data_IF_460568541005
#
_entry.id   IF_460568541005
#
_cell.length_a   1.000
_cell.length_b   1.000
_cell.length_c   1.000
_cell.angle_alpha   90.00
_cell.angle_beta   90.00
_cell.angle_gamma   90.00
#
_symmetry.space_group_name_H-M   'P 1'
#
loop_
_entity.id
_entity.type
_entity.pdbx_description
1 polymer ?
#
# COMPACT_ATOMS: atom_id res chain seq x y z
N UNK A 1 -15.14 10.96 5.27
CA UNK A 1 -14.21 11.34 5.76
C UNK A 1 -12.96 10.28 4.86
N UNK A 2 -12.33 10.27 3.98
CA UNK A 2 -11.50 9.53 3.38
C UNK A 2 -10.96 8.12 3.93
N UNK A 3 -10.79 7.19 3.74
CA UNK A 3 -10.14 5.42 4.41
C UNK A 3 -8.83 5.70 4.01
N UNK A 4 -8.16 5.54 5.00
CA UNK A 4 -6.23 5.21 4.70
C UNK A 4 -6.10 4.01 4.76
N UNK A 5 -5.61 3.41 4.05
CA UNK A 5 -5.07 2.17 4.47
C UNK A 5 -3.60 1.76 3.97
N UNK A 6 -2.70 1.42 4.89
CA UNK A 6 -1.28 1.23 4.95
C UNK A 6 -1.37 -0.38 3.54
N UNK A 7 -0.27 -0.44 3.00
CA UNK A 7 0.16 -1.67 2.58
C UNK A 7 1.52 -1.82 3.35
N UNK A 8 1.41 -2.96 4.01
CA UNK A 8 2.37 -3.19 4.52
C UNK A 8 3.06 -4.86 4.72
N UNK A 9 4.46 -5.19 4.70
CA UNK A 9 4.87 -6.35 4.68
C UNK A 9 6.25 -6.25 4.84
N UNK A 10 7.15 -6.36 5.93
CA UNK A 10 8.41 -6.33 5.68
C UNK A 10 9.10 -7.54 5.19
N UNK A 11 8.56 -8.10 4.62
CA UNK A 11 9.20 -9.00 3.28
C UNK A 11 9.04 -8.35 2.07
N UNK A 12 10.43 -8.24 1.71
CA UNK A 12 10.01 -7.72 0.15
C UNK A 12 9.67 -8.47 -0.93
N UNK A 13 9.34 -8.20 -2.29
CA UNK A 13 8.30 -8.85 -2.82
C UNK A 13 7.55 -9.67 -2.93
N UNK A 14 6.62 -9.44 -1.94
CA UNK A 14 5.56 -9.93 -1.82
C UNK A 14 4.46 -9.02 -2.62
N UNK A 15 4.65 -8.28 -3.02
CA UNK A 15 3.51 -7.81 -4.32
C UNK A 15 2.94 -6.31 -3.49
N UNK A 16 3.60 -5.99 -2.28
CA UNK A 16 3.03 -4.64 -1.68
C UNK A 16 2.67 -3.43 -2.75
N UNK A 17 4.16 -3.05 -3.96
CA UNK A 17 3.74 -1.82 -4.59
C UNK A 17 2.76 -2.25 -5.90
N UNK A 18 2.94 -3.41 -5.88
CA UNK A 18 1.83 -4.20 -7.06
C UNK A 18 0.32 -4.39 -6.26
N UNK A 19 0.35 -4.11 -5.23
CA UNK A 19 -1.23 -4.70 -4.81
C UNK A 19 -1.41 -2.66 -4.54
N UNK A 20 -0.17 -1.77 -4.11
CA UNK A 20 -0.68 -0.38 -3.92
C UNK A 20 -1.55 0.06 -5.51
N UNK A 21 -0.32 0.08 -6.73
CA UNK A 21 -0.42 0.90 -7.89
C UNK A 21 -2.20 0.04 -8.34
N UNK A 22 -2.23 -1.28 -8.58
CA UNK A 22 -3.44 -1.91 -8.98
C UNK A 22 -4.66 -2.00 -8.44
N UNK A 23 -4.73 -1.77 -7.02
CA UNK A 23 -5.50 -1.57 -6.22
C UNK A 23 -6.41 -0.13 -6.12
N UNK A 24 -5.47 1.13 -5.51
CA UNK A 24 -5.69 2.10 -6.23
C UNK A 24 -6.51 2.55 -7.56
N UNK A 25 -5.91 2.13 -8.45
CA UNK A 25 -6.06 2.15 -9.93
C UNK A 25 -7.30 1.67 -10.24
N UNK A 26 -8.19 0.54 -9.88
CA UNK A 26 -9.40 -0.32 -9.89
C UNK A 26 -10.51 0.31 -8.80
N UNK A 27 -9.84 1.04 -7.73
CA UNK A 27 -10.59 2.20 -6.82
C UNK A 27 -11.05 2.76 -7.68
N UNK A 28 -10.35 3.99 -8.21
CA UNK A 28 -10.45 4.62 -9.17
C UNK A 28 -11.31 4.63 -10.67
N UNK A 29 -11.22 3.76 -11.33
CA UNK A 29 -11.92 2.62 -12.59
C UNK A 29 -13.05 2.76 -12.05
N UNK A 30 -13.47 2.49 -10.36
CA UNK A 30 -15.21 1.97 -10.07
C UNK A 30 -15.47 3.83 -9.44
N UNK A 31 -14.86 4.52 -9.41
CA UNK A 31 -15.54 5.95 -9.23
C UNK A 31 -15.07 6.19 -7.91
N UNK A 32 -14.10 5.90 -7.43
CA UNK A 32 -13.51 6.27 -5.87
C UNK A 32 -12.50 7.50 -6.40
N UNK A 33 -12.29 8.63 -5.79
CA UNK A 33 -11.12 9.55 -5.77
C UNK A 33 -10.08 9.33 -5.00
N UNK A 34 -8.97 8.31 -5.27
CA UNK A 34 -8.25 8.04 -4.84
C UNK A 34 -6.74 8.95 -4.28
N UNK A 35 -5.86 8.78 -3.56
CA UNK A 35 -4.89 9.10 -3.19
C UNK A 35 -3.53 8.23 -2.92
N UNK A 36 -2.81 8.11 -3.87
CA UNK A 36 -1.54 7.40 -3.64
C UNK A 36 -0.57 7.82 -3.06
N UNK A 37 0.34 7.62 -1.95
CA UNK A 37 1.32 7.32 -1.16
C UNK A 37 2.62 6.12 -1.77
N UNK A 38 3.43 6.91 -2.34
CA UNK A 38 4.87 6.15 -2.13
C UNK A 38 5.72 6.15 -1.03
N UNK A 39 5.93 5.61 -0.26
CA UNK A 39 6.49 5.56 1.37
C UNK A 39 7.57 4.93 0.98
N UNK A 40 8.14 4.42 -0.01
CA UNK A 40 9.59 3.12 -0.59
C UNK A 40 10.58 4.22 -1.33
N UNK A 41 11.60 4.08 -0.65
CA UNK A 41 12.60 4.99 -1.39
C UNK A 41 12.89 4.27 -2.72
N UNK A 42 12.88 3.01 -3.09
CA UNK A 42 13.23 2.34 -4.30
C UNK A 42 11.78 3.12 -5.48
N UNK A 43 10.83 3.88 -5.04
CA UNK A 43 10.10 4.37 -5.91
C UNK A 43 9.05 3.55 -7.28
N UNK A 44 9.06 2.76 -6.35
CA UNK A 44 8.32 0.80 -7.96
C UNK A 44 6.90 1.79 -7.88
N UNK A 45 6.08 2.14 -6.93
CA UNK A 45 4.78 2.85 -6.97
C UNK A 45 5.46 4.35 -8.10
N UNK A 46 5.76 4.79 -8.11
CA UNK A 46 6.07 6.29 -8.62
C UNK A 46 6.73 5.74 -10.36
N UNK A 47 7.00 4.92 -10.70
CA UNK A 47 7.54 4.58 -11.85
C UNK A 47 6.32 3.53 -12.18
N UNK A 48 5.58 2.64 -11.81
CA UNK A 48 4.90 2.01 -12.22
C UNK A 48 3.33 2.75 -12.15
N UNK A 49 3.10 3.98 -11.68
CA UNK A 49 2.38 4.56 -12.55
C UNK A 49 2.42 5.78 -12.96
N UNK A 50 3.46 5.24 -14.12
CA UNK A 50 4.24 6.29 -15.22
C UNK A 50 4.48 7.63 -14.35
N UNK A 51 5.11 8.08 -13.36
CA UNK A 51 6.09 9.17 -12.90
C UNK A 51 7.64 8.79 -13.33
N UNK A 52 7.96 9.26 -13.98
CA UNK A 52 9.07 9.63 -14.07
C UNK A 52 10.38 10.33 -12.84
N UNK A 53 10.42 9.39 -11.98
CA UNK A 53 11.05 9.57 -9.99
C UNK A 53 11.84 10.28 -10.17
N UNK A 54 13.27 10.51 -11.27
CA UNK A 54 14.08 11.38 -11.17
C UNK A 54 13.45 12.64 -12.02
N UNK A 55 12.68 12.99 -12.23
CA UNK A 55 12.77 14.59 -13.16
C UNK A 55 11.78 15.15 -12.23
N UNK A 56 10.74 14.30 -10.94
CA UNK A 56 9.79 15.22 -9.74
C UNK A 56 10.59 15.79 -8.88
N UNK A 57 10.26 17.40 -8.93
CA UNK A 57 11.17 17.99 -7.63
C UNK A 57 10.81 17.76 -6.61
N UNK A 58 9.52 17.80 -5.93
CA UNK A 58 8.86 17.63 -5.09
C UNK A 58 7.94 16.46 -4.74
N UNK A 59 8.44 15.70 -3.95
CA UNK A 59 7.96 14.27 -3.38
C UNK A 59 7.87 14.12 -2.01
N UNK A 60 7.66 12.97 -1.51
CA UNK A 60 7.19 12.39 0.20
C UNK A 60 8.73 12.96 0.81
N UNK A 61 9.80 13.18 0.13
CA UNK A 61 10.64 13.23 1.09
C UNK A 61 11.11 14.84 1.39
N UNK A 62 10.69 15.64 0.38
CA UNK A 62 10.12 17.23 0.73
C UNK A 62 9.08 17.46 1.75
N UNK A 63 8.08 16.79 1.45
CA UNK A 63 7.03 16.95 2.29
C UNK A 63 7.60 16.38 3.62
N UNK A 64 8.13 14.95 4.23
CA UNK A 64 8.56 14.94 5.34
C UNK A 64 9.44 15.56 6.56
N UNK A 65 10.05 16.39 5.38
CA UNK A 65 11.49 17.55 6.07
C UNK A 65 10.58 18.90 5.64
N UNK A 66 9.34 18.79 5.67
CA UNK A 66 8.93 20.50 5.63
C UNK A 66 9.58 21.49 4.46
N UNK A 67 10.15 20.95 3.44
CA UNK A 67 10.54 21.54 2.34
C UNK A 67 9.99 22.07 1.30
N UNK A 68 8.77 21.14 1.20
CA UNK A 68 7.11 21.50 0.13
C UNK A 68 6.33 21.25 0.76
N UNK A 69 5.27 21.99 0.05
CA UNK A 69 3.88 21.86 0.77
C UNK A 69 3.21 20.92 0.01
N UNK A 70 2.14 20.26 0.74
CA UNK A 70 1.49 19.39 0.37
C UNK A 70 1.11 19.22 -0.96
N UNK A 71 -0.03 20.34 -1.23
CA UNK A 71 -0.33 20.74 -2.56
C UNK A 71 0.57 20.26 -3.81
N UNK A 72 1.97 21.01 -3.69
CA UNK A 72 3.09 20.92 -4.66
C UNK A 72 3.89 19.26 -5.02
N UNK A 73 3.69 18.17 -3.84
CA UNK A 73 3.52 16.99 -4.12
C UNK A 73 2.37 15.97 -4.50
N UNK A 74 1.64 16.61 -4.81
CA UNK A 74 -0.11 15.96 -5.17
C UNK A 74 0.04 15.98 -6.86
N UNK A 75 0.33 14.97 -7.13
CA UNK A 75 0.44 14.57 -9.00
C UNK A 75 -1.06 14.13 -9.26
N UNK A 76 -1.74 14.82 -10.18
CA UNK A 76 -3.06 14.48 -11.03
C UNK A 76 -2.34 12.87 -12.03
N UNK A 77 -3.01 11.98 -11.82
CA UNK A 77 -2.31 11.05 -12.89
C UNK A 77 -3.20 11.10 -14.13
N UNK A 78 -3.18 10.54 -15.26
CA UNK A 78 -3.57 10.23 -16.44
C UNK A 78 -4.34 8.85 -16.31
N UNK A 79 -5.20 8.70 -14.60
CA UNK A 79 -5.61 7.68 -14.57
C UNK A 79 -7.29 7.84 -14.27
N UNK A 80 -8.16 6.94 -14.07
CA UNK A 80 -9.35 7.49 -13.46
C UNK A 80 -9.81 7.94 -11.75
N UNK A 81 -9.76 9.18 -11.88
CA UNK A 81 -9.67 9.59 -10.09
C UNK A 81 -8.52 9.44 -9.48
N UNK A 82 -7.28 8.86 -10.16
CA UNK A 82 -6.29 8.66 -9.41
C UNK A 82 -5.63 10.05 -8.79
N UNK A 83 -4.51 9.86 -8.01
CA UNK A 83 -3.70 11.15 -7.56
C UNK A 83 -2.43 10.28 -7.29
N UNK A 84 -1.13 11.16 -7.18
CA UNK A 84 -0.18 9.92 -6.64
C UNK A 84 0.75 11.27 -5.89
N UNK A 85 1.13 10.72 -4.55
CA UNK A 85 2.38 11.32 -3.74
C UNK A 85 4.02 10.38 -4.24
N UNK A 86 4.74 11.18 -5.22
CA UNK A 86 5.59 10.21 -5.55
C UNK A 86 6.80 10.13 -4.61
N UNK A 87 7.83 8.88 -5.27
CA UNK A 87 8.89 8.70 -4.16
C UNK A 87 10.30 8.53 -5.30
N UNK A 88 11.34 8.47 -4.42
CA UNK A 88 12.34 8.74 -4.77
C UNK A 88 13.58 8.24 -4.15
N UNK A 89 15.07 7.99 -4.78
CA UNK A 89 15.84 8.00 -4.09
C UNK A 89 16.05 8.51 -2.96
N UNK A 90 15.99 9.91 -2.64
CA UNK A 90 16.55 10.65 -1.92
C UNK A 90 15.64 10.58 -0.47
N UNK A 91 14.42 9.80 -0.74
CA UNK A 91 13.80 9.41 0.51
C UNK A 91 14.41 8.33 1.94
N UNK A 92 15.47 7.48 1.18
CA UNK A 92 16.27 7.04 2.59
C UNK A 92 17.06 8.06 2.80
N UNK A 93 17.16 9.27 2.85
CA UNK A 93 18.14 9.93 3.47
C UNK A 93 16.79 10.09 4.79
N UNK A 94 15.94 10.79 4.93
CA UNK A 94 14.30 10.85 5.75
C UNK A 94 14.91 10.63 6.73
N UNK A 95 14.99 9.20 7.30
CA UNK A 95 15.16 8.47 8.21
C UNK A 95 16.22 8.94 9.40
N UNK A 96 17.46 9.24 8.54
CA UNK A 96 18.54 10.00 9.67
C UNK A 96 17.99 11.49 9.48
N UNK A 97 17.35 12.10 9.01
CA UNK A 97 16.99 13.52 9.09
C UNK A 97 16.37 13.73 9.91
N UNK A 98 15.22 13.29 10.18
CA UNK A 98 14.08 13.23 11.31
C UNK A 98 14.37 12.89 12.70
N UNK A 99 15.96 12.24 12.87
CA UNK A 99 16.72 11.78 14.06
C UNK A 99 16.26 13.14 15.05
N UNK A 100 15.44 12.58 16.27
CA UNK A 100 16.08 13.98 16.46
C UNK A 100 14.67 15.26 16.29
N UNK A 101 13.84 15.34 15.45
CA UNK A 101 12.71 15.85 14.98
C UNK A 101 11.55 15.16 16.44
N UNK A 102 10.79 16.41 16.97
CA UNK A 102 9.90 16.15 18.12
C UNK A 102 8.92 15.48 17.24
N UNK A 103 7.66 14.82 17.73
CA UNK A 103 6.51 14.38 16.98
C UNK A 103 6.69 13.74 15.51
N UNK A 104 7.70 12.88 14.90
CA UNK A 104 8.32 12.63 14.16
C UNK A 104 7.44 11.30 12.90
N UNK A 105 6.89 10.45 14.38
CA UNK A 105 5.63 9.70 14.01
C UNK A 105 4.40 10.08 13.37
N UNK A 106 4.09 11.85 13.74
CA UNK A 106 2.71 11.93 13.04
C UNK A 106 3.45 13.16 12.01
N UNK A 107 4.31 13.29 11.06
CA UNK A 107 4.53 14.19 10.05
C UNK A 107 3.72 13.88 8.95
N UNK A 108 3.46 12.97 8.49
CA UNK A 108 2.79 12.50 7.41
C UNK A 108 1.51 12.43 7.60
N UNK A 109 0.87 12.10 9.21
CA UNK A 109 -0.67 12.00 9.37
C UNK A 109 -1.15 13.82 9.30
N UNK A 110 0.01 14.16 9.87
CA UNK A 110 -0.08 16.06 10.25
C UNK A 110 -0.43 16.62 8.98
N UNK A 111 0.30 15.95 7.65
CA UNK A 111 -0.23 16.45 6.25
C UNK A 111 -1.35 15.81 5.61
N UNK A 112 -1.75 14.86 6.05
CA UNK A 112 -2.35 13.92 5.27
C UNK A 112 -3.66 14.54 5.48
N UNK A 113 -3.94 14.88 7.26
CA UNK A 113 -5.41 15.16 7.63
C UNK A 113 -5.93 16.60 6.99
N UNK A 114 -5.05 17.22 6.13
CA UNK A 114 -5.28 18.77 5.52
C UNK A 114 -6.08 18.01 4.08
N UNK A 115 -5.81 17.34 3.60
CA UNK A 115 -6.62 17.16 2.72
C UNK A 115 -7.77 15.48 2.39
N UNK A 116 -7.54 15.04 3.58
CA UNK A 116 -8.81 13.36 3.89
C UNK A 116 -10.18 13.75 3.51
N UNK A 117 -10.23 14.53 3.76
CA UNK A 117 -11.69 14.77 3.19
C UNK A 117 -11.67 14.76 1.49
N UNK A 118 -11.49 15.19 0.87
CA UNK A 118 -11.26 15.62 -0.78
C UNK A 118 -10.82 14.08 -0.85
N UNK A 119 -10.32 12.80 -0.31
CA UNK A 119 -10.79 12.03 -1.09
C UNK A 119 -11.52 10.54 -0.71
N UNK A 120 -11.84 9.65 -0.97
CA UNK A 120 -12.16 8.43 -0.98
C UNK A 120 -11.75 7.29 -0.02
N UNK A 121 -10.47 7.38 -0.81
CA UNK A 121 -9.35 6.43 -0.53
C UNK A 121 -7.99 7.18 -0.14
N UNK A 122 -6.98 7.11 0.51
CA UNK A 122 -5.85 6.61 0.58
C UNK A 122 -5.21 5.80 0.40
N UNK A 123 -4.15 5.47 -0.72
CA UNK A 123 -3.78 4.17 -0.15
C UNK A 123 -1.40 4.37 -0.12
N UNK A 124 -0.84 3.85 1.39
CA UNK A 124 -0.18 3.92 1.13
C UNK A 124 0.77 2.76 1.17
N UNK A 125 1.62 2.89 -0.13
CA UNK A 125 3.05 2.12 -0.30
C UNK A 125 4.26 1.84 0.60
N UNK A 126 4.01 1.07 1.56
CA UNK A 126 5.22 0.92 2.72
C UNK A 126 6.68 0.18 2.08
N UNK A 127 7.34 0.52 2.63
CA UNK A 127 9.21 -0.09 2.26
C UNK A 127 8.96 -1.59 2.49
N UNK A 128 9.81 -2.26 2.66
CA UNK A 128 9.96 -3.72 3.00
C UNK A 128 10.97 -3.79 4.34
N UNK A 129 10.45 -2.69 5.20
CA UNK A 129 11.02 -2.17 6.47
C UNK A 129 10.43 -2.33 7.35
N UNK A 130 10.45 -2.20 8.91
CA UNK A 130 9.28 -1.84 9.80
C UNK A 130 10.32 -0.44 10.65
N UNK A 131 10.76 0.30 9.65
CA UNK A 131 11.47 1.91 10.22
C UNK A 131 10.64 2.64 10.12
N UNK A 132 11.17 3.96 10.12
CA UNK A 132 10.37 5.32 10.54
C UNK A 132 9.27 5.95 9.33
N UNK A 133 9.77 5.46 7.87
CA UNK A 133 8.82 5.14 7.60
C UNK A 133 7.40 4.58 7.70
N UNK A 134 7.44 3.34 7.81
CA UNK A 134 6.74 2.33 7.85
C UNK A 134 5.96 3.02 9.05
N UNK A 135 6.59 3.34 10.32
CA UNK A 135 5.62 3.92 11.55
C UNK A 135 4.75 5.24 11.15
N UNK A 136 5.73 6.12 10.59
CA UNK A 136 4.96 6.95 9.94
C UNK A 136 3.29 6.45 9.00
N UNK A 137 3.31 5.77 8.01
CA UNK A 137 2.36 5.25 7.39
C UNK A 137 1.24 4.74 8.20
N UNK A 138 1.40 4.40 9.11
CA UNK A 138 0.67 3.26 10.57
C UNK A 138 0.09 4.01 11.37
N UNK A 139 1.18 5.42 11.56
CA UNK A 139 0.31 6.49 12.31
C UNK A 139 -0.79 7.23 11.81
N UNK A 140 -0.62 7.20 10.48
CA UNK A 140 -1.70 8.22 9.44
C UNK A 140 -3.12 7.21 8.96
N UNK A 141 -2.58 6.13 8.99
CA UNK A 141 -3.38 4.91 8.38
C UNK A 141 -4.74 4.77 9.31
N UNK A 142 -6.04 4.43 8.87
CA UNK A 142 -6.77 3.51 9.60
C UNK A 142 -6.51 1.97 9.85
N UNK A 143 -5.98 1.66 8.51
CA UNK A 143 -5.97 -0.01 8.70
C UNK A 143 -4.96 -0.48 7.86
N UNK A 144 -4.48 -1.51 8.11
CA UNK A 144 -3.32 -2.23 7.42
C UNK A 144 -3.16 -3.46 6.36
N UNK A 145 -3.12 -3.19 4.96
CA UNK A 145 -3.55 -4.14 4.30
C UNK A 145 -2.55 -4.87 3.93
N UNK A 146 -2.28 -6.28 3.93
CA UNK A 146 -1.32 -7.48 4.75
C UNK A 146 -0.97 -8.29 2.68
N UNK A 147 -0.68 -7.57 2.04
CA UNK A 147 0.12 -8.33 0.75
C UNK A 147 0.94 -10.05 1.70
N UNK A 148 0.55 -11.11 1.31
CA UNK A 148 1.47 -12.28 1.57
C UNK A 148 1.19 -13.39 0.40
N UNK A 149 2.18 -13.52 0.23
CA UNK A 149 2.68 -14.51 -0.71
C UNK A 149 2.74 -16.26 -0.19
N UNK A 150 2.51 -16.78 -1.11
CA UNK A 150 1.93 -18.38 -0.65
C UNK A 150 3.31 -19.16 -0.51
N UNK A 151 4.22 -19.05 0.92
CA UNK A 151 5.32 -19.54 0.36
C UNK A 151 5.85 -19.80 2.48
N UNK A 152 6.78 -21.10 2.21
CA UNK A 152 6.91 -21.23 4.05
C UNK A 152 6.97 -20.16 5.19
N UNK A 153 7.75 -19.21 4.76
CA UNK A 153 8.03 -17.97 5.93
C UNK A 153 6.66 -17.30 6.37
N UNK A 154 5.52 -17.38 5.59
CA UNK A 154 4.39 -16.50 5.37
C UNK A 154 3.74 -16.44 6.86
N UNK A 155 3.37 -17.10 7.38
CA UNK A 155 2.97 -17.01 8.76
C UNK A 155 3.99 -16.50 9.88
N UNK A 156 5.72 -16.59 9.74
CA UNK A 156 6.62 -15.63 10.50
C UNK A 156 6.42 -14.15 9.58
N UNK A 157 6.92 -13.80 8.69
CA UNK A 157 6.60 -12.67 8.71
C UNK A 157 5.26 -11.62 9.28
N UNK A 158 4.13 -12.37 9.29
CA UNK A 158 2.70 -12.22 9.70
C UNK A 158 2.62 -11.79 10.93
N UNK A 159 3.22 -12.74 11.82
CA UNK A 159 2.96 -12.52 13.22
C UNK A 159 4.33 -11.32 13.55
N UNK A 160 5.32 -11.01 13.07
CA UNK A 160 6.01 -9.94 13.41
C UNK A 160 5.70 -8.92 13.07
N UNK A 161 4.77 -8.62 11.50
CA UNK A 161 4.18 -7.19 11.60
C UNK A 161 2.88 -7.28 12.66
N UNK A 162 2.53 -8.15 12.57
CA UNK A 162 1.07 -8.21 13.86
C UNK A 162 1.41 -7.58 14.87
N UNK A 163 3.07 -8.02 15.84
CA UNK A 163 3.44 -7.52 16.84
C UNK A 163 3.91 -5.55 16.78
N UNK A 164 4.30 -5.04 15.27
CA UNK A 164 4.53 -3.96 15.24
C UNK A 164 2.89 -2.86 15.21
N UNK A 165 1.60 -3.51 14.48
CA UNK A 165 0.56 -3.67 14.60
C UNK A 165 0.22 -3.18 16.51
N UNK A 166 0.40 -3.94 17.22
CA UNK A 166 0.35 -3.72 18.38
C UNK A 166 0.88 -2.36 18.89
N UNK A 167 2.20 -2.75 19.10
CA UNK A 167 2.82 -1.46 19.24
C UNK A 167 2.19 0.08 18.87
N UNK A 168 2.34 -0.45 17.55
CA UNK A 168 1.39 1.23 17.29
C UNK A 168 0.30 1.37 17.60
N UNK A 169 -0.67 0.69 17.82
CA UNK A 169 -1.95 1.23 18.64
C UNK A 169 -1.48 1.66 20.13
N UNK A 170 -0.40 0.96 21.22
CA UNK A 170 -0.46 0.94 21.83
C UNK A 170 0.29 2.39 22.23
N UNK A 171 0.83 3.12 21.21
CA UNK A 171 2.18 4.41 21.86
C UNK A 171 1.69 5.06 20.68
N UNK A 172 1.02 5.09 19.63
CA UNK A 172 0.81 6.08 18.31
C UNK A 172 -0.95 6.25 17.67
N UNK A 173 -1.11 4.91 17.12
CA UNK A 173 -2.40 5.17 16.67
C UNK A 173 -3.55 4.12 17.23
N UNK A 174 -3.98 4.27 18.32
CA UNK A 174 -4.82 3.01 18.74
C UNK A 174 -5.95 3.16 18.46
N UNK A 175 -6.81 4.00 17.18
CA UNK A 175 -7.79 3.16 16.19
C UNK A 175 -7.19 2.65 14.85
N UNK A 176 -5.90 2.27 14.89
CA UNK A 176 -5.41 1.86 13.56
C UNK A 176 -6.17 -0.24 14.12
N UNK A 177 -6.49 -0.35 13.10
CA UNK A 177 -6.86 -1.97 12.70
C UNK A 177 -6.27 -2.52 11.68
N UNK A 178 -6.29 -4.10 11.79
CA UNK A 178 -5.78 -4.72 10.73
C UNK A 178 -7.08 -4.80 9.18
N UNK A 179 -6.98 -4.10 8.14
CA UNK A 179 -7.85 -3.96 6.71
C UNK A 179 -7.84 -5.68 6.58
N UNK A 180 -6.66 -6.52 6.37
CA UNK A 180 -7.16 -8.12 6.13
C UNK A 180 -5.39 -8.35 5.22
N UNK A 181 -5.99 -9.55 5.26
CA UNK A 181 -4.39 -10.32 4.61
C UNK A 181 -5.01 -10.69 2.91
N UNK A 182 -4.73 -10.36 1.96
CA UNK A 182 -4.75 -10.61 0.45
C UNK A 182 -3.03 -11.76 0.25
N UNK A 183 -3.67 -12.97 0.07
CA UNK A 183 -2.64 -13.64 -0.86
C UNK A 183 -2.67 -13.22 -2.41
N UNK A 184 -0.63 -13.16 -2.71
CA UNK A 184 -0.60 -12.19 -3.72
C UNK A 184 0.66 -14.27 -4.40
N UNK A 185 0.61 -13.76 -5.86
CA UNK A 185 1.55 -14.78 -6.38
C UNK A 185 1.20 -16.30 -6.33
N UNK A 186 0.02 -16.58 -6.29
CA UNK A 186 -0.85 -18.14 -5.88
C UNK A 186 -0.55 -18.96 -7.13
N UNK A 187 0.02 -19.86 -6.43
CA UNK A 187 -0.09 -20.88 -7.89
C UNK A 187 -1.04 -22.21 -7.64
N UNK A 188 -2.05 -22.42 -8.41
CA UNK A 188 -3.16 -23.12 -7.52
C UNK A 188 -2.72 -24.57 -8.01
N UNK A 189 -1.58 -24.40 -8.99
CA UNK A 189 -0.59 -26.14 -9.09
C UNK A 189 0.36 -26.99 -8.01
N UNK A 190 0.18 -26.14 -7.50
CA UNK A 190 1.46 -26.04 -5.57
C UNK A 190 0.46 -26.61 -4.48
N UNK A 191 0.88 -27.72 -3.84
CA UNK A 191 0.28 -27.66 -2.82
C UNK A 191 0.68 -27.16 -1.32
N UNK A 192 1.55 -26.52 -1.86
CA UNK A 192 2.24 -25.18 -0.98
C UNK A 192 1.60 -24.36 -0.47
N UNK A 193 1.37 -23.85 -2.18
CA UNK A 193 0.53 -22.32 -1.99
C UNK A 193 -1.34 -22.82 -1.32
N UNK A 194 -1.72 -24.01 -1.20
CA UNK A 194 -2.95 -24.56 -0.11
C UNK A 194 -2.71 -24.49 0.95
N UNK A 195 -1.63 -25.24 1.50
CA UNK A 195 -1.39 -25.16 2.78
C UNK A 195 -1.13 -23.91 3.56
N UNK A 196 -0.50 -22.90 2.59
CA UNK A 196 -0.27 -21.59 3.49
C UNK A 196 -1.53 -21.00 3.25
N UNK A 197 -2.16 -21.27 2.77
CA UNK A 197 -3.96 -20.46 2.72
C UNK A 197 -4.37 -20.69 4.09
N UNK A 198 -4.89 -22.54 3.99
CA UNK A 198 -4.83 -23.05 5.13
C UNK A 198 -4.31 -22.49 6.58
N UNK A 199 -3.29 -22.32 6.83
CA UNK A 199 -2.32 -22.70 7.78
C UNK A 199 -2.41 -20.91 8.29
N UNK A 200 -2.89 -19.63 7.21
CA UNK A 200 -2.75 -18.84 8.09
C UNK A 200 -4.61 -18.47 8.47
N UNK A 201 -5.33 -19.06 7.72
CA UNK A 201 -6.86 -19.09 8.06
C UNK A 201 -6.91 -19.75 9.50
N UNK A 202 -6.28 -20.86 9.88
CA UNK A 202 -6.15 -21.12 10.70
C UNK A 202 -5.80 -20.44 11.99
N UNK A 203 -4.82 -19.40 11.46
CA UNK A 203 -3.83 -18.25 12.51
C UNK A 203 -4.43 -17.12 12.53
N UNK A 204 -5.69 -16.62 11.57
CA UNK A 204 -6.10 -15.60 11.85
C UNK A 204 -7.86 -16.09 11.80
N UNK A 205 -8.24 -15.43 12.60
CA UNK A 205 -10.03 -15.86 12.68
C UNK A 205 -10.79 -15.03 12.18
N UNK A 206 -10.31 -14.16 11.78
CA UNK A 206 -10.88 -12.66 10.84
C UNK A 206 -9.76 -12.37 9.83
N UNK A 207 -10.59 -11.05 8.74
CA UNK A 207 -9.75 -10.74 8.46
C UNK A 207 -8.80 -11.06 7.17
N UNK A 208 -9.65 -11.97 6.47
CA UNK A 208 -8.53 -12.33 4.99
C UNK A 208 -9.69 -11.77 3.85
N UNK A 209 -9.26 -11.32 2.92
CA UNK A 209 -9.75 -11.52 1.75
C UNK A 209 -9.89 -12.85 1.17
N UNK A 210 -11.44 -12.61 0.45
CA UNK A 210 -11.87 -13.79 -0.94
C UNK A 210 -10.78 -13.65 -1.79
N UNK A 211 -10.77 -12.66 -2.12
CA UNK A 211 -9.85 -12.81 -3.57
C UNK A 211 -8.43 -13.03 -3.20
N UNK A 212 -7.69 -13.66 -4.00
CA UNK A 212 -6.55 -14.17 -4.30
C UNK A 212 -5.95 -13.65 -5.37
N UNK A 213 -5.01 -13.23 -5.14
CA UNK A 213 -4.22 -12.73 -6.81
C UNK A 213 -3.32 -13.53 -7.18
N UNK A 214 -3.56 -14.58 -8.14
CA UNK A 214 -2.72 -15.38 -8.86
C UNK A 214 -1.23 -14.60 -9.35
N UNK A 215 -0.28 -15.56 -9.80
CA UNK A 215 1.11 -15.34 -9.88
C UNK A 215 0.72 -15.15 -12.01
N UNK A 216 1.06 -13.74 -12.02
CA UNK A 216 0.19 -13.37 -13.43
C UNK A 216 1.31 -12.28 -14.00
N UNK A 217 2.26 -13.13 -15.42
CA UNK A 217 3.28 -12.49 -16.35
C UNK A 217 3.11 -10.73 -16.33
N UNK A 218 1.50 -10.72 -16.89
CA UNK A 218 0.82 -9.21 -17.26
C UNK A 218 1.14 -8.38 -15.97
N UNK A 219 0.94 -8.61 -14.73
CA UNK A 219 1.09 -8.28 -13.67
C UNK A 219 2.72 -7.66 -13.66
N UNK A 220 3.72 -8.46 -13.70
CA UNK A 220 5.29 -8.25 -13.70
C UNK A 220 5.75 -7.07 -14.86
N UNK A 221 5.01 -7.33 -15.99
CA UNK A 221 5.10 -6.56 -16.99
C UNK A 221 4.91 -5.18 -17.02
N UNK A 222 3.11 -4.63 -16.84
CA UNK A 222 2.82 -3.55 -16.52
C UNK A 222 3.76 -2.40 -16.32
N UNK A 223 4.23 -2.76 -14.51
CA UNK A 223 5.46 -1.60 -14.18
C UNK A 223 5.96 -1.03 -14.93
N UNK A 224 6.72 -2.00 -16.24
CA UNK A 224 7.87 -1.37 -17.04
C UNK A 224 6.75 -0.71 -18.43
N UNK A 225 5.78 -0.12 -18.18
CA UNK A 225 5.27 0.60 -19.02
C UNK A 225 4.64 1.80 -18.52
N UNK A 226 4.91 1.86 -17.15
CA UNK A 226 4.24 2.51 -16.32
C UNK A 226 2.80 2.51 -16.06
N UNK A 227 1.98 1.24 -16.37
CA UNK A 227 0.58 1.33 -16.42
C UNK A 227 0.21 0.30 -15.42
N UNK A 228 -1.17 0.99 -14.18
CA UNK A 228 -1.69 -0.35 -13.74
C UNK A 228 -2.05 -1.22 -14.49
N UNK A 229 -2.57 -2.37 -14.01
CA UNK A 229 -2.67 -3.62 -15.18
C UNK A 229 -4.60 -3.63 -15.70
N UNK A 230 -5.42 -2.73 -15.13
CA UNK A 230 -6.48 -2.34 -15.48
C UNK A 230 -6.40 -1.62 -16.84
N UNK A 231 -5.72 -0.60 -16.99
CA UNK A 231 -4.89 -0.04 -18.01
C UNK A 231 -4.07 -0.74 -19.33
N UNK A 232 -3.01 -1.61 -18.69
CA UNK A 232 -2.09 -2.36 -19.48
C UNK A 232 -2.67 -3.58 -20.07
N UNK A 233 -3.52 -4.73 -19.84
CA UNK A 233 -4.12 -5.52 -19.99
C UNK A 233 -5.75 -5.93 -19.23
N UNK A 234 -6.41 -5.24 -19.50
CA UNK A 234 -7.78 -4.92 -19.05
C UNK A 234 -8.72 -6.53 -18.78
N UNK A 235 -8.16 -7.06 -19.61
CA UNK A 235 -8.78 -8.76 -19.67
C UNK A 235 -7.54 -9.38 -18.89
N UNK A 236 -6.72 -9.45 -18.04
CA UNK A 236 -5.84 -10.78 -17.65
C UNK A 236 -6.65 -10.83 -16.47
N UNK A 237 -6.53 -11.72 -16.19
CA UNK A 237 -6.43 -12.23 -14.29
C UNK A 237 -6.71 -11.65 -13.65
N UNK A 238 -5.09 -10.97 -13.83
CA UNK A 238 -4.57 -9.67 -12.67
C UNK A 238 -5.60 -9.04 -12.45
N UNK A 239 -6.20 -8.36 -13.76
CA UNK A 239 -6.71 -6.90 -14.06
C UNK A 239 -7.88 -7.38 -12.95
N UNK A 240 -8.85 -8.73 -13.55
CA UNK A 240 -10.24 -9.36 -12.97
C UNK A 240 -9.61 -9.26 -11.02
N UNK A 241 -8.57 -9.86 -10.78
CA UNK A 241 -8.62 -10.22 -9.18
C UNK A 241 -8.26 -8.97 -8.64
N UNK A 242 -7.59 -7.67 -8.66
CA UNK A 242 -7.57 -6.54 -8.54
C UNK A 242 -8.80 -5.49 -8.20
N UNK A 243 -9.81 -6.30 -9.68
CA UNK A 243 -11.37 -5.31 -9.34
C UNK A 243 -11.70 -5.79 -8.64
N UNK A 244 -12.21 -7.43 -8.26
CA UNK A 244 -12.59 -7.92 -7.10
C UNK A 244 -12.23 -7.59 -6.03
N UNK A 245 -10.74 -7.55 -5.33
CA UNK A 245 -10.43 -6.59 -4.49
C UNK A 245 -10.44 -5.66 -4.07
N UNK A 246 -10.77 -4.63 -4.95
CA UNK A 246 -11.48 -3.20 -5.05
C UNK A 246 -12.72 -3.06 -4.59
N UNK A 247 -13.51 -4.38 -4.80
CA UNK A 247 -14.91 -4.47 -5.09
C UNK A 247 -15.23 -4.80 -3.00
N UNK A 248 -14.24 -5.47 -2.66
CA UNK A 248 -14.38 -6.56 -1.36
C UNK A 248 -13.51 -5.08 -0.72
N UNK A 249 -13.08 -4.53 -0.64
CA UNK A 249 -12.29 -3.01 0.23
C UNK A 249 -13.77 -2.22 0.11
N UNK A 250 -14.14 -1.71 -0.75
CA UNK A 250 -15.63 -0.92 -0.60
C UNK A 250 -16.39 -1.13 0.14
N UNK A 251 -16.72 -2.67 0.16
CA UNK A 251 -17.80 -2.56 0.71
C UNK A 251 -17.40 -3.68 2.07
N UNK A 252 -16.04 -3.67 2.64
CA UNK A 252 -16.09 -4.13 3.60
C UNK A 252 -16.51 -3.30 4.99
N UNK A 253 -16.83 -1.84 4.87
CA UNK A 253 -17.33 -1.60 6.17
C UNK A 253 -18.82 -1.54 5.72
N UNK A 254 -19.26 -2.23 5.16
CA UNK A 254 -20.94 -2.07 5.16
C UNK A 254 -21.44 -3.37 5.78
N UNK A 255 -20.37 -4.19 6.14
CA UNK A 255 -20.69 -5.99 6.87
C UNK A 255 -20.70 -5.82 8.32
N UNK A 256 -20.80 -4.54 9.37
CA UNK A 256 -20.47 -4.49 10.52
C UNK A 256 -22.01 -3.53 11.17
#
# INVERSE_FOLDING_TARGET
MGRTIAIANQKGGVGKSTTAINLSSCLGEMGQKVLTIDMDPQGNTTSGMGVEKNEVENTIYELLLGESKLEDCIIPLNFDNLSLIPSNVNLAGAEIELIGVEDKEFILKNAIDQVRDQYDFIIIDCPPSLNMLTINAMTTADTVLVPILCEYYALEGLSQLMHTIELVQERLNPELEMEGVVFTMYDARTNLSLQVVENVKDSLDQNIYKTIIPRNVRLAEAPSYGMPINYYDKRSTGAESYRLLADEVIHRGDEE
#
